data_IF_532766579637
#
_entry.id   IF_532766579637
#
_cell.length_a   1.000
_cell.length_b   1.000
_cell.length_c   1.000
_cell.angle_alpha   90.00
_cell.angle_beta   90.00
_cell.angle_gamma   90.00
#
_symmetry.space_group_name_H-M   'P 1'
#
loop_
_entity.id
_entity.type
_entity.pdbx_description
1 polymer ?
#
# COMPACT_ATOMS: atom_id res chain seq x y z
N UNK A 1 -17.62 21.82 28.00
CA UNK A 1 -17.81 22.54 26.73
C UNK A 1 -18.80 21.24 26.14
N UNK A 2 -20.05 21.94 25.64
CA UNK A 2 -20.98 21.06 25.31
C UNK A 2 -20.22 20.04 23.84
N UNK A 3 -20.93 19.18 23.36
CA UNK A 3 -20.15 18.89 22.11
C UNK A 3 -20.50 19.71 20.90
N UNK A 4 -21.07 20.20 20.93
CA UNK A 4 -21.54 21.53 19.93
C UNK A 4 -20.51 21.91 19.71
N UNK A 5 -19.69 22.83 20.75
CA UNK A 5 -18.35 24.05 20.94
C UNK A 5 -17.38 23.03 20.74
N UNK A 6 -17.12 21.40 20.14
CA UNK A 6 -15.79 21.63 19.78
C UNK A 6 -15.87 21.32 18.43
N UNK A 7 -14.57 20.76 17.88
CA UNK A 7 -13.84 21.03 16.55
C UNK A 7 -13.91 19.64 16.22
N UNK A 8 -14.15 19.71 14.66
CA UNK A 8 -14.42 18.38 13.81
C UNK A 8 -13.18 17.29 14.69
N UNK A 9 -12.06 17.39 14.98
CA UNK A 9 -10.84 16.92 15.54
C UNK A 9 -11.03 16.74 16.86
N UNK A 10 -11.64 17.56 17.69
CA UNK A 10 -12.06 17.43 19.35
C UNK A 10 -12.94 16.06 19.44
N UNK A 11 -14.41 16.29 18.69
CA UNK A 11 -15.07 15.36 18.72
C UNK A 11 -14.77 13.98 18.23
N UNK A 12 -14.05 13.92 17.17
CA UNK A 12 -13.29 12.74 16.51
C UNK A 12 -12.29 12.03 18.23
N UNK A 13 -11.68 12.93 18.75
CA UNK A 13 -10.55 12.60 19.73
C UNK A 13 -11.97 11.59 20.60
N UNK A 14 -13.17 12.64 21.11
CA UNK A 14 -13.77 12.35 22.40
C UNK A 14 -14.45 10.67 21.84
N UNK A 15 -14.89 10.84 20.71
CA UNK A 15 -15.49 10.08 20.37
C UNK A 15 -14.39 8.25 19.97
N UNK A 16 -13.14 8.51 20.15
CA UNK A 16 -12.74 7.47 20.19
C UNK A 16 -12.24 7.33 21.54
N UNK A 17 -11.87 7.97 22.66
CA UNK A 17 -12.00 7.78 23.90
C UNK A 17 -12.99 7.04 24.43
N UNK A 18 -14.09 7.61 24.19
CA UNK A 18 -15.76 6.75 24.43
C UNK A 18 -15.63 5.26 23.97
N UNK A 19 -15.05 4.88 22.56
CA UNK A 19 -14.80 4.16 22.04
C UNK A 19 -14.00 2.93 23.00
N UNK A 20 -12.70 3.04 23.43
CA UNK A 20 -11.59 2.99 24.16
C UNK A 20 -12.33 2.13 25.41
N UNK A 21 -12.79 3.79 26.61
CA UNK A 21 -13.45 3.09 27.65
C UNK A 21 -14.21 1.94 27.60
N UNK A 22 -14.99 1.32 26.43
CA UNK A 22 -15.93 0.36 26.92
C UNK A 22 -14.72 -1.11 26.62
N UNK A 23 -14.90 -1.71 27.49
CA UNK A 23 -14.30 -3.01 27.06
C UNK A 23 -15.02 -4.00 26.19
N UNK A 24 -14.51 -3.64 25.03
CA UNK A 24 -15.25 -4.32 23.60
C UNK A 24 -14.31 -5.66 23.53
N UNK A 25 -14.34 -6.30 22.86
CA UNK A 25 -13.81 -7.16 22.14
C UNK A 25 -13.47 -6.93 20.90
N UNK A 26 -14.45 -6.32 20.16
CA UNK A 26 -13.88 -5.66 19.05
C UNK A 26 -14.44 -4.37 18.80
N UNK A 27 -13.46 -3.82 18.18
CA UNK A 27 -13.55 -2.06 17.55
C UNK A 27 -13.76 -2.23 16.08
N UNK A 28 -14.45 -1.51 15.84
CA UNK A 28 -14.75 -0.97 14.36
C UNK A 28 -14.39 0.67 14.35
N UNK A 29 -13.53 1.15 13.61
CA UNK A 29 -12.85 2.56 13.83
C UNK A 29 -13.03 2.95 11.55
N UNK A 30 -14.19 3.25 11.41
CA UNK A 30 -14.25 4.31 10.26
C UNK A 30 -13.72 5.42 10.26
N UNK A 31 -12.38 5.52 8.97
CA UNK A 31 -11.59 6.78 8.87
C UNK A 31 -11.70 7.63 9.98
N UNK A 32 -10.96 7.14 11.38
CA UNK A 32 -11.18 7.66 12.58
C UNK A 32 -9.89 8.93 12.47
N UNK A 33 -8.82 9.23 11.68
CA UNK A 33 -8.17 10.17 11.52
C UNK A 33 -8.32 11.45 10.40
N UNK A 34 -9.49 10.86 9.77
CA UNK A 34 -9.84 11.59 7.94
C UNK A 34 -9.94 13.08 8.71
N UNK A 35 -10.86 13.77 9.38
CA UNK A 35 -10.93 15.07 9.49
C UNK A 35 -9.69 16.30 10.58
N UNK A 36 -8.35 15.47 11.00
CA UNK A 36 -7.07 15.81 11.40
C UNK A 36 -6.63 16.52 11.00
N UNK A 37 -5.69 17.31 11.40
CA UNK A 37 -4.20 17.90 10.74
C UNK A 37 -2.90 17.31 10.30
N UNK A 38 -2.50 17.55 9.65
CA UNK A 38 -0.76 16.02 8.95
C UNK A 38 -0.53 16.10 10.47
N UNK A 39 0.02 17.14 11.48
CA UNK A 39 0.41 17.09 12.44
C UNK A 39 0.34 16.20 13.45
N UNK A 40 -1.09 16.46 13.81
CA UNK A 40 -2.36 15.92 14.55
C UNK A 40 -1.83 14.75 14.12
N UNK A 41 -2.46 14.15 13.23
CA UNK A 41 -2.72 12.90 12.24
C UNK A 41 -1.38 12.20 12.79
N UNK A 42 0.17 12.28 13.06
CA UNK A 42 0.95 11.27 13.05
C UNK A 42 0.86 11.04 14.53
N UNK A 43 0.70 12.26 15.35
CA UNK A 43 0.49 12.05 16.45
C UNK A 43 -0.31 11.11 17.29
N UNK A 44 -1.99 11.40 16.63
CA UNK A 44 -3.12 10.28 16.87
C UNK A 44 -2.58 8.62 16.16
N UNK A 45 -1.93 8.44 15.05
CA UNK A 45 -1.28 7.02 15.10
C UNK A 45 -0.77 6.66 16.00
N UNK A 46 0.56 6.96 16.62
CA UNK A 46 1.20 7.03 17.27
C UNK A 46 -0.02 6.38 18.61
N UNK A 47 -0.22 7.50 19.37
CA UNK A 47 -1.33 6.91 19.97
C UNK A 47 -2.53 5.88 20.21
N UNK A 48 -2.91 5.81 18.77
CA UNK A 48 -3.57 4.46 18.75
C UNK A 48 -2.87 2.97 18.18
N UNK A 49 -1.86 3.08 17.68
CA UNK A 49 -1.02 1.91 18.01
C UNK A 49 -0.29 1.75 19.39
N UNK A 50 -0.29 2.52 20.37
CA UNK A 50 -0.19 2.23 22.05
C UNK A 50 -1.27 1.56 22.19
N UNK A 51 -2.70 2.68 22.51
CA UNK A 51 -3.89 1.94 22.51
C UNK A 51 -4.15 0.71 22.33
N UNK A 52 -4.00 0.08 21.25
CA UNK A 52 -4.56 -0.86 20.52
C UNK A 52 -3.58 -2.10 21.02
N UNK A 53 -2.32 -1.72 21.03
CA UNK A 53 -1.61 -3.02 21.83
C UNK A 53 -1.49 -3.15 23.32
N UNK A 54 -2.04 -1.66 24.40
CA UNK A 54 -2.60 -2.23 25.46
C UNK A 54 -3.78 -3.05 25.51
N UNK A 55 -4.54 -2.76 25.25
CA UNK A 55 -6.22 -3.01 24.75
C UNK A 55 -5.79 -4.63 24.72
N UNK A 56 -5.65 -4.84 23.68
CA UNK A 56 -5.19 -6.48 22.77
C UNK A 56 -6.19 -7.07 22.34
N UNK A 57 -7.42 -6.19 21.88
CA UNK A 57 -8.70 -5.67 21.35
C UNK A 57 -8.62 -6.17 20.03
N UNK A 58 -9.58 -7.20 18.71
CA UNK A 58 -9.25 -6.96 17.52
C UNK A 58 -9.69 -5.95 17.29
N UNK A 59 -9.37 -5.23 16.03
CA UNK A 59 -9.85 -4.08 15.61
C UNK A 59 -10.28 -4.04 14.04
N UNK A 60 -10.93 -3.61 13.23
CA UNK A 60 -11.13 -3.49 12.09
C UNK A 60 -11.21 -1.63 12.11
N UNK A 61 -10.33 -1.54 11.34
CA UNK A 61 -9.82 -0.08 11.21
C UNK A 61 -9.69 0.25 9.44
N UNK A 62 -10.93 1.07 9.21
CA UNK A 62 -11.41 1.47 7.95
C UNK A 62 -10.43 2.69 7.53
N UNK A 63 -9.17 2.89 6.53
CA UNK A 63 -8.96 3.91 5.65
C UNK A 63 -8.27 4.28 4.89
N UNK A 64 -8.71 5.08 3.64
CA UNK A 64 -7.86 5.63 2.52
C UNK A 64 -6.64 5.85 3.04
N UNK A 65 -6.33 6.47 3.70
CA UNK A 65 -4.49 6.75 3.56
C UNK A 65 -3.69 5.17 4.14
N UNK A 66 -2.41 5.32 3.00
CA UNK A 66 -1.64 4.48 3.00
C UNK A 66 -0.88 3.81 4.20
N UNK A 67 -0.29 5.72 4.71
CA UNK A 67 0.60 5.24 6.25
C UNK A 67 -0.21 4.66 6.81
N UNK A 68 -1.66 4.66 7.12
CA UNK A 68 -2.15 4.57 8.27
C UNK A 68 -2.21 2.87 8.26
N UNK A 69 -2.84 2.45 7.39
CA UNK A 69 -2.94 0.96 7.47
C UNK A 69 -1.34 0.55 6.86
N UNK A 70 -0.51 0.82 6.35
CA UNK A 70 1.05 0.60 6.57
C UNK A 70 1.93 0.45 8.30
N UNK A 71 1.41 1.28 8.47
CA UNK A 71 2.08 1.77 10.01
C UNK A 71 0.85 0.80 11.25
N UNK A 72 -0.10 0.93 11.01
CA UNK A 72 -0.87 0.35 11.87
C UNK A 72 -1.54 -1.53 12.33
N UNK A 73 -1.75 -1.63 10.86
CA UNK A 73 -2.01 -2.96 11.00
C UNK A 73 -1.48 -4.35 10.93
N UNK A 74 -1.84 -5.38 11.51
CA UNK A 74 -1.10 -6.68 10.99
C UNK A 74 -1.43 -7.32 9.97
N UNK A 75 -2.72 -6.97 9.50
CA UNK A 75 -3.31 -7.40 8.20
C UNK A 75 -3.80 -6.65 7.41
N UNK A 76 -3.37 -6.07 6.24
CA UNK A 76 -4.07 -5.08 5.11
C UNK A 76 -5.03 -5.80 4.62
N UNK A 77 -6.28 -5.25 3.83
CA UNK A 77 -7.17 -6.04 3.18
C UNK A 77 -7.48 -4.63 2.04
N UNK A 78 -6.60 -4.85 0.85
CA UNK A 78 -6.98 -3.85 0.03
C UNK A 78 -8.08 -4.09 -1.21
N UNK A 79 -8.81 -3.14 -1.27
CA UNK A 79 -10.21 -3.26 -1.95
C UNK A 79 -10.50 -2.16 -3.19
N UNK A 80 -10.82 -2.89 -4.28
CA UNK A 80 -11.18 -2.16 -5.42
C UNK A 80 -12.61 -1.80 -5.39
N UNK A 81 -12.97 -1.05 -6.54
CA UNK A 81 -14.50 -0.72 -6.97
C UNK A 81 -14.38 -1.02 -8.49
N UNK A 82 -15.23 -1.62 -8.74
CA UNK A 82 -15.48 -1.62 -10.24
C UNK A 82 -16.90 -1.34 -10.78
N UNK A 83 -17.21 -0.40 -11.74
CA UNK A 83 -18.54 -0.34 -11.94
C UNK A 83 -19.38 -1.77 -12.49
N UNK A 84 -20.56 -1.72 -12.29
CA UNK A 84 -21.36 -2.85 -12.18
C UNK A 84 -21.51 -3.11 -13.64
N UNK A 85 -21.94 -3.96 -14.00
CA UNK A 85 -21.91 -4.19 -15.68
C UNK A 85 -23.37 -4.04 -15.84
N UNK A 86 -24.21 -4.58 -15.03
CA UNK A 86 -25.84 -4.22 -15.13
C UNK A 86 -26.02 -2.79 -14.53
N UNK A 87 -25.31 -1.52 -15.05
CA UNK A 87 -25.49 -0.18 -15.38
C UNK A 87 -25.86 0.73 -13.84
N UNK A 88 -25.65 -0.07 -12.53
CA UNK A 88 -26.49 0.18 -11.40
C UNK A 88 -25.51 0.29 -10.31
N UNK A 89 -24.97 1.08 -9.54
CA UNK A 89 -24.22 1.41 -8.35
C UNK A 89 -22.51 1.01 -8.54
N UNK A 90 -21.68 0.52 -7.66
CA UNK A 90 -20.29 -0.05 -7.83
C UNK A 90 -20.28 -1.40 -6.90
N UNK A 91 -19.36 -2.58 -7.51
CA UNK A 91 -19.21 -4.05 -7.01
C UNK A 91 -17.52 -3.55 -6.19
N UNK A 92 -17.60 -3.29 -5.17
CA UNK A 92 -16.21 -3.99 -4.20
C UNK A 92 -15.52 -5.25 -4.38
N UNK A 93 -14.66 -5.16 -4.65
CA UNK A 93 -13.88 -6.34 -4.58
C UNK A 93 -12.36 -6.49 -4.15
N UNK A 94 -12.27 -7.74 -3.15
CA UNK A 94 -10.94 -7.64 -2.23
C UNK A 94 -9.75 -8.18 -3.60
N UNK A 95 -8.63 -7.47 -3.62
CA UNK A 95 -7.61 -7.66 -4.53
C UNK A 95 -6.80 -8.29 -3.64
N UNK A 96 -5.84 -7.84 -2.75
CA UNK A 96 -5.13 -8.53 -1.69
C UNK A 96 -5.53 -8.45 -0.25
N UNK A 97 -5.13 -9.95 0.20
CA UNK A 97 -5.44 -9.66 2.00
C UNK A 97 -3.58 -10.16 2.00
N UNK A 98 -2.78 -9.65 3.32
CA UNK A 98 -1.90 -10.20 3.96
C UNK A 98 -1.09 -8.99 4.67
N UNK A 99 0.14 -9.02 5.68
CA UNK A 99 0.63 -8.30 6.37
C UNK A 99 1.29 -7.20 5.41
N UNK A 100 1.44 -5.86 5.70
CA UNK A 100 2.11 -5.09 5.14
C UNK A 100 3.12 -4.68 4.54
N UNK A 101 4.24 -5.67 4.87
CA UNK A 101 5.02 -6.13 4.20
C UNK A 101 5.21 -7.03 2.72
N UNK A 102 3.87 -8.14 3.54
CA UNK A 102 3.70 -8.63 1.89
C UNK A 102 2.95 -8.05 0.67
N UNK A 103 2.29 -7.16 0.97
CA UNK A 103 1.24 -6.49 -0.13
C UNK A 103 2.35 -5.41 -0.72
N UNK A 104 2.97 -4.82 -0.10
CA UNK A 104 4.28 -4.55 -0.02
C UNK A 104 5.50 -5.03 -1.52
N UNK A 105 5.90 -5.69 -0.75
CA UNK A 105 6.71 -6.58 -1.64
C UNK A 105 6.11 -7.22 -2.59
N UNK A 106 4.99 -8.20 -2.15
CA UNK A 106 4.31 -9.15 -3.30
C UNK A 106 3.20 -9.04 -3.33
N UNK A 107 2.73 -7.96 -4.19
CA UNK A 107 1.92 -7.50 -5.28
C UNK A 107 0.96 -8.22 -5.68
N UNK A 108 -0.22 -8.89 -5.36
CA UNK A 108 -0.67 -10.13 -6.55
C UNK A 108 -1.01 -9.06 -7.92
N UNK A 109 -1.17 -8.36 -8.15
CA UNK A 109 -1.55 -7.52 -9.39
C UNK A 109 -1.02 -6.60 -9.55
N UNK A 110 -1.14 -5.53 -11.34
CA UNK A 110 -0.76 -4.18 -11.01
C UNK A 110 -1.23 -2.69 -10.36
N UNK A 111 -2.65 -3.57 -9.58
CA UNK A 111 -3.71 -2.66 -8.94
C UNK A 111 -3.08 -2.23 -7.69
N UNK A 112 -2.64 -3.66 -6.95
CA UNK A 112 -1.58 -3.36 -5.92
C UNK A 112 -0.50 -3.05 -5.77
N UNK A 113 0.49 -3.08 -6.49
CA UNK A 113 1.69 -2.75 -6.78
C UNK A 113 1.68 -1.63 -7.07
N UNK A 114 0.54 -0.68 -7.76
CA UNK A 114 0.45 0.89 -8.10
C UNK A 114 -0.18 1.56 -7.56
N UNK A 115 -0.89 0.84 -6.28
CA UNK A 115 -1.79 1.75 -4.71
C UNK A 115 -1.16 1.59 -3.67
N UNK A 116 -0.13 0.44 -3.47
CA UNK A 116 0.83 0.40 -2.10
C UNK A 116 2.00 1.20 -2.30
N UNK A 117 2.59 2.25 -2.14
CA UNK A 117 3.50 2.74 -1.50
C UNK A 117 3.49 4.27 -1.76
N UNK A 118 4.20 4.83 -1.50
CA UNK A 118 4.55 6.37 -1.77
C UNK A 118 5.93 6.75 -1.29
N UNK A 119 6.55 7.04 -2.91
CA UNK A 119 5.61 7.72 -4.23
C UNK A 119 5.02 5.71 -4.56
N UNK A 120 4.13 5.98 -5.40
CA UNK A 120 3.99 4.80 -6.08
C UNK A 120 5.28 3.90 -7.03
N UNK A 121 5.45 2.70 -7.44
CA UNK A 121 5.64 2.06 -8.26
C UNK A 121 5.31 2.73 -10.02
N UNK A 122 7.15 2.73 -10.48
CA UNK A 122 6.91 3.26 -11.83
C UNK A 122 6.35 2.27 -12.76
N UNK A 123 5.64 2.26 -13.67
CA UNK A 123 5.63 1.11 -14.75
C UNK A 123 5.47 1.70 -15.96
N UNK A 124 6.69 0.95 -16.49
CA UNK A 124 6.98 1.10 -18.23
C UNK A 124 6.61 -0.12 -18.96
N UNK A 125 6.39 0.26 -19.93
CA UNK A 125 5.75 -0.20 -21.25
C UNK A 125 7.81 -1.08 -21.44
N UNK A 126 7.54 -2.55 -21.76
CA UNK A 126 9.00 -3.29 -22.17
C UNK A 126 8.78 -4.28 -23.10
N UNK A 127 9.40 -4.38 -24.19
CA UNK A 127 9.59 -6.29 -24.91
C UNK A 127 10.52 -6.66 -23.99
N UNK A 128 9.84 -8.25 -24.05
CA UNK A 128 11.46 -9.45 -23.60
C UNK A 128 12.39 -9.28 -25.17
N UNK A 129 13.21 -9.18 -25.24
CA UNK A 129 14.28 -9.50 -26.17
C UNK A 129 15.77 -10.55 -26.16
N UNK A 130 15.28 -11.92 -26.15
CA UNK A 130 16.35 -12.26 -25.98
C UNK A 130 16.52 -12.59 -24.45
N UNK A 131 17.74 -11.98 -23.52
CA UNK A 131 17.66 -12.02 -22.20
C UNK A 131 17.91 -11.09 -21.41
N UNK A 132 17.03 -9.75 -22.31
CA UNK A 132 16.91 -8.44 -21.89
C UNK A 132 15.39 -7.78 -22.18
N UNK A 133 15.31 -6.74 -21.08
CA UNK A 133 13.46 -6.17 -21.36
C UNK A 133 14.30 -5.10 -21.81
N UNK A 134 13.32 -4.65 -23.29
CA UNK A 134 13.87 -3.26 -24.13
C UNK A 134 12.78 -2.17 -24.03
N UNK A 135 12.57 -0.67 -23.50
CA UNK A 135 11.94 0.05 -23.71
C UNK A 135 12.78 1.38 -24.58
N UNK A 136 12.16 2.42 -25.07
CA UNK A 136 12.76 3.41 -26.03
C UNK A 136 13.78 3.86 -25.01
N UNK A 137 14.03 4.17 -23.94
CA UNK A 137 14.80 4.76 -23.16
C UNK A 137 16.19 4.02 -22.43
N UNK A 138 15.71 2.68 -22.34
CA UNK A 138 16.84 1.63 -21.61
C UNK A 138 16.66 0.19 -21.87
N UNK A 139 17.98 -0.69 -21.91
CA UNK A 139 17.58 -2.00 -21.87
C UNK A 139 18.41 -2.17 -20.56
N UNK A 140 17.41 -3.30 -19.68
CA UNK A 140 17.69 -4.25 -18.42
C UNK A 140 17.91 -5.32 -18.72
N UNK A 141 19.39 -6.19 -18.66
CA UNK A 141 19.32 -7.35 -18.01
C UNK A 141 18.71 -8.30 -16.97
N UNK A 142 17.61 -9.34 -17.45
CA UNK A 142 16.78 -9.60 -16.65
C UNK A 142 17.09 -11.10 -15.82
N UNK A 143 17.70 -11.29 -14.58
CA UNK A 143 17.99 -12.03 -13.82
C UNK A 143 17.52 -13.53 -14.19
N UNK A 144 18.30 -14.39 -14.33
CA UNK A 144 18.01 -15.42 -14.87
C UNK A 144 16.67 -16.35 -14.11
N UNK A 145 17.04 -16.55 -13.12
CA UNK A 145 15.31 -17.24 -12.73
C UNK A 145 14.06 -16.52 -13.25
N UNK A 146 13.63 -14.91 -13.43
CA UNK A 146 12.68 -14.55 -14.02
C UNK A 146 13.01 -14.62 -15.13
N UNK A 147 13.61 -14.68 -16.03
CA UNK A 147 13.61 -15.04 -17.82
C UNK A 147 13.49 -16.11 -17.87
N UNK A 148 13.60 -17.12 -16.74
CA UNK A 148 13.51 -18.81 -16.89
C UNK A 148 11.87 -18.81 -17.26
N UNK A 149 11.19 -18.01 -15.73
CA UNK A 149 9.86 -17.98 -15.94
C UNK A 149 8.89 -16.91 -16.91
N UNK A 150 9.76 -16.19 -17.87
CA UNK A 150 8.56 -15.56 -18.20
C UNK A 150 9.27 -15.63 -19.72
N UNK A 151 9.90 -17.13 -20.25
CA UNK A 151 10.03 -17.92 -21.46
C UNK A 151 9.16 -19.32 -21.19
N UNK A 152 9.10 -19.87 -20.05
CA UNK A 152 8.20 -20.72 -19.73
C UNK A 152 6.74 -20.47 -20.31
N UNK A 153 6.41 -19.47 -19.56
CA UNK A 153 5.12 -19.05 -20.13
C UNK A 153 4.65 -17.96 -21.37
N UNK A 154 5.94 -18.08 -22.47
CA UNK A 154 6.05 -17.24 -23.65
C UNK A 154 5.77 -16.17 -23.70
N UNK A 155 6.28 -15.24 -22.84
CA UNK A 155 6.62 -14.01 -22.89
C UNK A 155 7.84 -13.01 -23.80
N UNK A 156 8.38 -14.10 -24.38
CA UNK A 156 9.54 -13.17 -25.59
C UNK A 156 8.82 -12.99 -26.59
N UNK A 157 9.57 -11.63 -26.85
CA UNK A 157 9.12 -10.86 -28.05
C UNK A 157 7.69 -10.37 -27.39
N UNK A 158 7.03 -10.39 -26.88
CA UNK A 158 5.79 -10.13 -26.25
C UNK A 158 5.77 -8.42 -25.03
N UNK A 159 4.97 -7.50 -25.42
CA UNK A 159 4.63 -6.61 -24.48
C UNK A 159 4.69 -6.83 -23.26
N UNK A 160 5.50 -6.17 -22.43
CA UNK A 160 5.36 -6.44 -20.92
C UNK A 160 5.08 -5.24 -20.08
N UNK A 161 4.76 -5.03 -19.11
CA UNK A 161 4.87 -3.95 -17.91
C UNK A 161 5.76 -4.27 -16.73
N UNK A 162 6.79 -3.66 -16.93
CA UNK A 162 7.88 -3.74 -15.96
C UNK A 162 7.46 -2.76 -14.70
N UNK A 163 7.67 -3.08 -13.40
CA UNK A 163 7.26 -2.42 -12.10
C UNK A 163 8.54 -2.12 -11.49
N UNK A 164 8.86 -0.55 -11.26
CA UNK A 164 10.24 -1.01 -10.31
C UNK A 164 9.85 0.68 -9.02
N UNK A 165 10.35 0.05 -8.12
CA UNK A 165 10.10 1.27 -6.91
C UNK A 165 10.84 2.04 -6.83
N UNK A 166 10.83 3.24 -6.77
CA UNK A 166 11.36 4.57 -6.66
C UNK A 166 12.76 4.32 -5.85
N UNK A 167 12.99 3.30 -4.47
CA UNK A 167 13.80 3.35 -3.72
C UNK A 167 14.59 2.41 -4.48
N UNK A 168 14.33 1.50 -5.23
CA UNK A 168 14.94 0.83 -6.31
C UNK A 168 16.13 1.46 -7.10
N UNK A 169 15.67 2.54 -7.47
CA UNK A 169 16.41 3.41 -8.72
C UNK A 169 17.63 4.34 -7.58
N UNK A 170 18.99 3.43 -7.37
CA UNK A 170 20.06 4.38 -7.66
C UNK A 170 21.15 5.04 -8.97
N UNK A 171 21.31 6.01 -8.34
CA UNK A 171 22.40 6.72 -9.43
C UNK A 171 23.23 7.78 -8.19
N UNK A 172 23.66 7.08 -7.01
CA UNK A 172 24.43 7.30 -6.32
C UNK A 172 26.04 7.02 -6.54
N UNK A 173 26.77 7.43 -6.89
CA UNK A 173 28.41 7.21 -7.42
C UNK A 173 28.72 6.11 -6.12
N UNK A 174 28.96 6.20 -4.93
CA UNK A 174 29.24 5.15 -4.11
C UNK A 174 28.43 4.15 -3.52
N UNK A 175 27.15 4.04 -4.11
CA UNK A 175 26.18 2.91 -4.39
C UNK A 175 26.50 1.99 -5.53
N UNK A 176 26.90 2.81 -7.08
CA UNK A 176 27.36 1.93 -8.15
C UNK A 176 28.68 1.15 -7.66
N UNK A 177 29.71 1.91 -7.35
CA UNK A 177 30.50 0.90 -6.47
C UNK A 177 30.36 -0.01 -5.61
N UNK A 178 29.92 0.36 -4.70
CA UNK A 178 29.56 -0.63 -4.20
C UNK A 178 28.80 -2.23 -4.66
N UNK A 179 27.77 -1.77 -5.51
CA UNK A 179 27.39 -2.53 -6.42
C UNK A 179 27.50 -2.41 -7.90
N UNK A 180 28.57 -2.81 -8.62
CA UNK A 180 28.55 -2.57 -9.88
C UNK A 180 27.41 -3.02 -10.77
N UNK A 181 27.30 -4.23 -10.48
CA UNK A 181 26.02 -5.36 -11.14
C UNK A 181 24.68 -4.47 -11.31
N UNK A 182 24.65 -3.35 -10.58
CA UNK A 182 23.42 -2.65 -10.08
C UNK A 182 23.10 -1.64 -11.84
N UNK A 183 23.10 -1.65 -12.86
CA UNK A 183 23.12 -1.22 -13.92
C UNK A 183 21.94 -1.41 -14.81
#
# INVERSE_FOLDING_TARGET
RKPADLSGGQRQRVAMGRAIVRDAKVFLMDEPLSNLDAKLRVSMRAEIAKIHRRIGATTIYVTHDQTEAMTLADRIVIMSATKNPAGTGTIGRVEQIGTPQEVYKNPVNKFVAGFIGSPAMNFINVKLVGSEIVSDGFRLKVPEGALKVLREKGYEGKELIFGIRPEDVNAEPAFLETFPESV
#
